data_IF_683079197096
#
_entry.id   IF_683079197096
#
_cell.length_a   1.000
_cell.length_b   1.000
_cell.length_c   1.000
_cell.angle_alpha   90.00
_cell.angle_beta   90.00
_cell.angle_gamma   90.00
#
_symmetry.space_group_name_H-M   'P 1'
#
loop_
_entity.id
_entity.type
_entity.pdbx_description
1 polymer ?
#
# COMPACT_ATOMS: atom_id res chain seq x y z
N UNK A 1 19.70 0.02 22.31
CA UNK A 1 19.78 -0.01 20.44
C UNK A 1 18.82 0.95 20.17
N UNK A 2 18.83 1.41 18.61
CA UNK A 2 18.10 2.34 18.68
C UNK A 2 16.71 1.27 17.57
N UNK A 3 15.29 1.20 18.11
CA UNK A 3 14.79 0.61 17.51
C UNK A 3 14.79 1.20 16.07
N UNK A 4 15.41 0.54 14.78
CA UNK A 4 14.72 0.64 13.81
C UNK A 4 13.56 0.31 13.51
N UNK A 5 12.89 1.37 12.48
CA UNK A 5 11.67 1.03 12.23
C UNK A 5 11.28 -0.07 11.38
N UNK A 6 10.87 -1.53 11.77
CA UNK A 6 10.76 -2.97 11.16
C UNK A 6 9.25 -2.97 9.96
N UNK A 7 8.99 -1.66 9.95
CA UNK A 7 7.48 -1.73 9.43
C UNK A 7 7.77 -0.70 8.96
N UNK A 8 6.78 -0.70 7.69
CA UNK A 8 6.23 0.56 6.40
C UNK A 8 4.57 0.31 6.14
N UNK A 9 4.33 1.67 5.82
CA UNK A 9 2.83 1.59 5.51
C UNK A 9 2.89 2.38 4.41
N UNK A 10 2.40 2.14 3.24
CA UNK A 10 2.27 2.55 1.72
C UNK A 10 0.69 2.93 2.04
N UNK A 11 0.47 3.90 1.57
CA UNK A 11 -1.04 4.41 1.39
C UNK A 11 -1.10 4.92 -0.22
N UNK A 12 -2.09 4.00 -1.23
CA UNK A 12 -2.01 4.21 -2.65
C UNK A 12 -3.65 3.87 -2.84
N UNK A 13 -4.68 5.28 -3.97
CA UNK A 13 -5.49 4.90 -4.13
C UNK A 13 -6.51 3.62 -4.80
N UNK A 14 -4.79 3.14 -5.34
CA UNK A 14 -5.07 1.80 -6.58
C UNK A 14 -3.83 0.64 -6.26
N UNK A 15 -4.33 -0.60 -6.43
CA UNK A 15 -3.34 -1.38 -5.78
C UNK A 15 -3.37 -2.05 -7.45
N UNK A 16 -2.85 -1.84 -8.61
CA UNK A 16 -2.92 -2.59 -9.81
C UNK A 16 -1.67 -2.38 -10.59
N UNK A 17 -1.20 -3.25 -11.89
CA UNK A 17 -0.26 -3.00 -12.44
C UNK A 17 0.11 -2.19 -13.56
N UNK A 18 -1.56 -1.41 -13.79
CA UNK A 18 -1.63 -0.81 -14.78
C UNK A 18 -1.93 0.65 -14.41
N UNK A 19 -0.85 1.54 -14.33
CA UNK A 19 -1.00 3.07 -13.94
C UNK A 19 0.23 3.46 -12.79
N UNK A 20 0.37 4.56 -13.56
CA UNK A 20 2.67 4.94 -13.13
C UNK A 20 2.73 4.75 -11.35
N UNK A 21 1.20 5.54 -10.70
CA UNK A 21 1.56 5.71 -9.17
C UNK A 21 1.44 4.37 -8.88
N UNK A 22 0.24 3.84 -8.98
CA UNK A 22 0.16 2.30 -8.45
C UNK A 22 1.57 1.36 -8.90
N UNK A 23 1.81 1.16 -9.96
CA UNK A 23 2.88 0.60 -10.69
C UNK A 23 4.62 1.13 -9.50
N UNK A 24 4.45 2.52 -9.38
CA UNK A 24 5.62 2.53 -8.41
C UNK A 24 5.56 2.14 -7.03
N UNK A 25 4.28 2.65 -6.37
CA UNK A 25 4.08 1.96 -4.99
C UNK A 25 4.35 0.43 -4.82
N UNK A 26 4.04 -0.35 -6.23
CA UNK A 26 4.08 -2.03 -6.11
C UNK A 26 5.59 -2.07 -6.15
N UNK A 27 6.13 -1.33 -6.84
CA UNK A 27 7.43 -1.21 -6.99
C UNK A 27 8.98 -1.24 -5.78
N UNK A 28 7.76 -0.35 -4.99
CA UNK A 28 8.76 0.47 -3.63
C UNK A 28 8.41 -0.38 -2.95
N UNK A 29 7.12 -0.92 -2.78
CA UNK A 29 6.85 -2.41 -1.60
C UNK A 29 7.61 -3.81 -1.77
N UNK A 30 7.73 -3.82 -3.23
CA UNK A 30 8.46 -5.10 -2.93
C UNK A 30 10.36 -5.29 -2.84
N UNK A 31 10.40 -3.58 -3.07
CA UNK A 31 11.98 -3.48 -2.99
C UNK A 31 11.88 -3.34 -1.46
N UNK A 32 11.30 -2.87 -0.61
CA UNK A 32 11.40 -2.85 0.75
C UNK A 32 11.33 -4.19 1.46
N UNK A 33 9.69 -5.08 1.11
CA UNK A 33 9.84 -6.01 1.42
C UNK A 33 11.40 -7.08 1.11
N UNK A 34 11.83 -7.01 0.34
CA UNK A 34 12.97 -7.97 -0.19
C UNK A 34 14.17 -7.72 0.56
N UNK A 35 13.99 -6.37 1.39
CA UNK A 35 15.10 -5.79 2.38
C UNK A 35 14.55 -6.31 3.56
N UNK A 36 13.33 -7.06 3.96
CA UNK A 36 13.27 -7.69 5.16
C UNK A 36 12.53 -6.63 5.95
N UNK A 37 11.77 -5.60 5.38
CA UNK A 37 10.61 -5.02 6.26
C UNK A 37 9.30 -5.58 6.25
N UNK A 38 8.79 -5.45 7.32
CA UNK A 38 6.98 -5.66 7.01
C UNK A 38 6.36 -4.49 6.36
N UNK A 39 5.95 -4.67 5.13
CA UNK A 39 5.19 -4.02 4.19
C UNK A 39 3.72 -4.41 4.57
N UNK A 40 3.00 -3.02 4.76
CA UNK A 40 1.88 -2.76 4.39
C UNK A 40 1.15 -2.16 3.47
N UNK A 41 0.05 -2.36 2.61
CA UNK A 41 -0.32 -1.41 1.55
C UNK A 41 -1.80 -1.17 1.91
N UNK A 42 -2.32 0.26 2.17
CA UNK A 42 -3.58 0.17 2.22
C UNK A 42 -4.21 0.90 0.72
N UNK A 43 -5.03 0.35 0.27
CA UNK A 43 -5.54 0.51 -1.06
C UNK A 43 -7.50 0.63 -0.93
N UNK A 44 -7.78 1.92 -1.42
CA UNK A 44 -9.28 1.51 -1.94
C UNK A 44 -9.57 0.77 -2.45
N UNK A 45 -8.77 0.65 -3.78
CA UNK A 45 -8.99 -0.44 -4.89
C UNK A 45 -7.93 -1.83 -4.76
N UNK A 46 -8.19 -2.36 -5.05
CA UNK A 46 -7.21 -3.44 -5.21
C UNK A 46 -7.95 -4.63 -6.46
N UNK A 47 -7.03 -4.85 -7.00
CA UNK A 47 -7.17 -5.06 -8.17
C UNK A 47 -6.78 -7.04 -8.10
N UNK A 48 -7.94 -8.06 -8.77
CA UNK A 48 -7.26 -9.44 -8.45
C UNK A 48 -6.02 -9.60 -9.49
N UNK A 49 -5.42 -10.67 -9.10
CA UNK A 49 -4.31 -10.96 -9.64
C UNK A 49 -2.72 -10.27 -9.46
N UNK A 50 -2.76 -9.63 -8.48
CA UNK A 50 -1.38 -8.62 -8.55
C UNK A 50 -1.05 -8.85 -6.81
N UNK A 51 -0.99 -10.13 -6.44
CA UNK A 51 -0.55 -10.41 -4.73
C UNK A 51 0.63 -10.53 -4.85
N UNK A 52 1.09 -9.39 -4.21
CA UNK A 52 2.82 -9.93 -3.55
C UNK A 52 3.13 -10.30 -2.38
N UNK A 53 3.21 -11.50 -2.20
CA UNK A 53 3.46 -12.65 -1.45
C UNK A 53 4.03 -12.37 -0.48
N UNK A 54 5.10 -11.12 -0.34
CA UNK A 54 5.90 -10.65 0.25
C UNK A 54 5.21 -9.08 0.92
N UNK A 55 3.96 -8.62 0.43
CA UNK A 55 3.32 -7.33 0.62
C UNK A 55 1.89 -8.07 1.73
N UNK A 56 1.32 -7.08 2.48
CA UNK A 56 0.24 -7.86 2.86
C UNK A 56 -0.65 -6.46 2.49
N UNK A 57 -1.65 -6.96 1.60
CA UNK A 57 -2.57 -6.00 1.14
C UNK A 57 -3.73 -5.75 1.97
N UNK A 58 -4.20 -4.24 2.54
CA UNK A 58 -5.22 -3.57 3.36
C UNK A 58 -6.17 -3.02 2.21
N UNK A 59 -7.48 -3.39 2.15
CA UNK A 59 -8.92 -2.92 1.49
C UNK A 59 -9.40 -1.83 2.69
N UNK A 60 -9.42 -0.67 1.92
CA UNK A 60 -10.12 0.02 2.64
C UNK A 60 -10.74 1.80 1.35
N UNK A 61 -11.95 1.03 0.78
CA UNK A 61 -13.01 1.57 0.07
C UNK A 61 -12.52 3.17 0.27
N UNK A 62 -12.83 3.30 1.96
CA UNK A 62 -13.07 4.56 2.07
C UNK A 62 -12.18 5.67 2.12
N UNK A 63 -10.92 5.42 1.54
CA UNK A 63 -10.17 6.10 0.79
C UNK A 63 -10.27 6.93 -0.49
N UNK A 64 -11.46 6.29 -0.78
CA UNK A 64 -11.87 6.91 -2.23
C UNK A 64 -13.10 7.69 -1.93
N UNK A 65 -13.63 7.79 -0.70
CA UNK A 65 -15.06 8.73 -0.29
C UNK A 65 -14.54 10.18 -0.61
N UNK A 66 -15.07 10.57 -1.50
CA UNK A 66 -14.87 11.84 -1.62
C UNK A 66 -15.98 12.75 -1.10
N UNK A 67 -16.74 11.93 -0.81
CA UNK A 67 -18.03 13.05 0.34
C UNK A 67 -17.49 12.87 1.58
N UNK A 68 -16.25 12.49 2.16
CA UNK A 68 -15.60 12.38 3.49
C UNK A 68 -14.87 13.88 3.46
N UNK A 69 -15.04 14.69 4.37
CA UNK A 69 -14.15 15.97 4.75
C UNK A 69 -12.75 15.34 5.22
N UNK A 70 -12.23 16.25 5.05
CA UNK A 70 -10.58 15.93 5.54
C UNK A 70 -10.43 15.85 6.66
N UNK A 71 -11.34 15.88 7.30
CA UNK A 71 -11.34 16.98 9.00
C UNK A 71 -11.93 15.23 9.26
N UNK A 72 -12.51 14.33 8.72
CA UNK A 72 -13.11 13.25 9.04
C UNK A 72 -11.86 12.15 9.42
N UNK A 73 -11.34 11.42 10.82
CA UNK A 73 -10.42 10.43 11.31
C UNK A 73 -11.19 9.50 11.27
#
# INVERSE_FOLDING_TARGET
MPVEPRSVLLVTPRWTRDGGVATHAMASAAALARDGLSVHVLAARVEPGHDESAVTVHHSPELFNTAASPETR
#
